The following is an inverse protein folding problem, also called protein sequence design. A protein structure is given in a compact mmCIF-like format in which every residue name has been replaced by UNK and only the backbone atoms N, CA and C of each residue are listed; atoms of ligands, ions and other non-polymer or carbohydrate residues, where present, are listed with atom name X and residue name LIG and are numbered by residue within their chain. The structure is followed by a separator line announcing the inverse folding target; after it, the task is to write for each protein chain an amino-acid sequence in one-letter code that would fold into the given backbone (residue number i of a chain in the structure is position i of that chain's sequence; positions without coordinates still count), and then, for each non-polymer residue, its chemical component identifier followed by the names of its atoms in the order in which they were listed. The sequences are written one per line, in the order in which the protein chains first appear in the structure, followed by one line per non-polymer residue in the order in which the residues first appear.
data_IF_146960914940
#
_entry.id   IF_146960914940
#
_cell.length_a   1.000
_cell.length_b   1.000
_cell.length_c   1.000
_cell.angle_alpha   90.00
_cell.angle_beta   90.00
_cell.angle_gamma   90.00
#
_symmetry.space_group_name_H-M   'P 1'
#
loop_
_entity.id
_entity.type
_entity.pdbx_description
1 polymer ?
#
# COMPACT_ATOMS: atom_id res chain seq x y z
N UNK A 1 7.23 -10.41 -4.89
CA UNK A 1 6.48 -9.73 -5.91
C UNK A 1 5.19 -9.29 -4.84
N UNK A 2 4.34 -10.10 -3.94
CA UNK A 2 3.87 -9.48 -2.49
C UNK A 2 4.60 -8.21 -1.67
N UNK A 3 6.08 -8.47 -1.51
CA UNK A 3 7.05 -7.46 -0.89
C UNK A 3 7.52 -6.25 -1.47
N UNK A 4 7.16 -6.27 -3.13
CA UNK A 4 7.19 -5.11 -3.70
C UNK A 4 6.41 -3.97 -3.70
N UNK A 5 4.84 -5.09 -3.97
CA UNK A 5 4.03 -3.92 -3.66
C UNK A 5 3.59 -3.28 -2.21
N UNK A 6 4.34 -4.14 -1.44
CA UNK A 6 4.15 -3.22 -0.03
C UNK A 6 4.75 -2.17 -0.07
N UNK A 7 6.56 -2.09 -0.11
CA UNK A 7 7.04 -1.17 -0.60
C UNK A 7 6.82 -0.41 -1.36
N UNK A 8 6.47 -0.17 -2.23
CA UNK A 8 6.37 0.25 -3.49
C UNK A 8 4.88 1.90 -2.70
N UNK A 9 3.58 0.81 -1.70
CA UNK A 9 2.69 1.26 -1.34
C UNK A 9 3.42 1.85 0.10
N UNK A 10 4.42 1.57 0.66
CA UNK A 10 4.92 2.42 1.68
C UNK A 10 5.80 3.95 1.41
N UNK A 11 6.51 3.44 0.08
CA UNK A 11 6.44 4.98 -0.41
C UNK A 11 6.11 5.80 -1.01
N UNK A 12 4.87 5.50 -1.53
CA UNK A 12 3.67 6.16 -2.17
C UNK A 12 3.12 6.94 -0.89
N UNK A 13 2.39 6.28 -0.07
CA UNK A 13 2.21 6.91 1.14
C UNK A 13 3.17 7.48 2.28
N UNK A 14 4.26 7.37 2.73
CA UNK A 14 5.14 8.01 3.64
C UNK A 14 5.84 9.19 2.64
N UNK A 15 7.26 8.50 1.93
CA UNK A 15 8.14 9.69 1.22
C UNK A 15 6.89 10.64 -0.29
N UNK A 16 5.91 9.60 -0.93
CA UNK A 16 5.08 10.81 -1.91
C UNK A 16 3.71 11.52 -0.99
N UNK A 17 3.51 11.19 0.26
CA UNK A 17 2.72 11.37 1.51
C UNK A 17 1.36 11.76 0.33
N UNK A 18 0.64 10.46 -0.15
CA UNK A 18 -0.02 10.35 -0.74
C UNK A 18 -1.44 9.75 -0.23
N UNK A 19 -2.46 10.06 -0.30
CA UNK A 19 -3.64 9.48 0.46
C UNK A 19 -3.67 7.88 -0.05
N UNK A 20 -4.51 6.91 0.66
CA UNK A 20 -4.76 5.71 0.41
C UNK A 20 -4.98 5.42 -0.75
N UNK A 21 -6.45 6.14 -1.09
CA UNK A 21 -7.23 6.04 -2.70
C UNK A 21 -5.98 6.55 -3.39
N UNK A 22 -5.32 7.47 -3.56
CA UNK A 22 -4.31 8.01 -4.46
C UNK A 22 -3.53 6.47 -4.63
N UNK A 23 -3.07 5.95 -3.67
CA UNK A 23 -2.27 4.64 -3.49
C UNK A 23 -2.85 3.62 -4.23
N UNK A 24 -3.90 3.35 -3.57
CA UNK A 24 -4.83 2.34 -4.62
C UNK A 24 -4.65 2.61 -5.83
N UNK A 25 -5.05 3.61 -6.56
CA UNK A 25 -5.14 4.12 -7.56
C UNK A 25 -3.66 4.34 -8.85
N UNK A 26 -2.22 4.64 -7.88
CA UNK A 26 -1.45 4.52 -8.87
C UNK A 26 -0.38 3.62 -8.61
N UNK A 27 -1.24 2.12 -7.68
CA UNK A 27 -0.81 0.78 -7.57
C UNK A 27 -1.02 0.32 -9.10
N UNK A 28 -2.19 0.33 -9.46
CA UNK A 28 -2.36 0.07 -10.68
C UNK A 28 -1.83 0.25 -11.81
N UNK A 29 -0.70 1.39 -11.95
CA UNK A 29 0.15 1.71 -12.92
C UNK A 29 1.62 0.79 -12.79
N UNK A 30 1.56 0.83 -11.57
CA UNK A 30 3.06 -0.01 -11.36
C UNK A 30 2.71 -1.66 -10.89
N UNK A 31 1.47 -1.90 -10.82
CA UNK A 31 1.13 -3.81 -10.94
C UNK A 31 -0.26 -3.71 -11.69
N UNK A 32 -0.34 -3.98 -13.19
CA UNK A 32 -2.04 -3.88 -13.60
C UNK A 32 -1.96 -5.00 -13.52
N UNK A 33 -1.43 -6.16 -12.99
CA UNK A 33 -2.05 -8.08 -12.64
C UNK A 33 -2.73 -7.82 -11.53
N UNK A 34 -2.60 -6.85 -10.55
CA UNK A 34 -3.32 -6.91 -8.94
C UNK A 34 -4.80 -6.15 -9.36
N UNK A 35 -5.69 -6.74 -8.42
CA UNK A 35 -7.30 -6.53 -8.68
C UNK A 35 -7.37 -5.34 -7.71
N UNK A 36 -8.17 -4.97 -7.95
CA UNK A 36 -9.00 -3.21 -6.89
C UNK A 36 -8.42 -3.48 -5.40
N UNK A 37 -9.13 -5.03 -5.21
CA UNK A 37 -9.09 -5.48 -4.14
C UNK A 37 -7.62 -5.80 -2.94
N UNK A 38 -6.99 -6.22 -4.28
CA UNK A 38 -5.61 -6.46 -3.73
C UNK A 38 -4.96 -5.45 -3.27
N UNK A 39 -5.05 -4.37 -4.40
CA UNK A 39 -4.21 -3.12 -4.04
C UNK A 39 -4.61 -2.48 -2.96
N UNK A 40 -6.03 -2.41 -2.46
CA UNK A 40 -6.66 -1.89 -1.24
C UNK A 40 -6.21 -2.61 0.02
N UNK A 41 -5.86 -3.74 0.00
CA UNK A 41 -5.44 -4.88 1.00
C UNK A 41 -3.80 -4.24 1.44
N UNK A 42 -3.38 -4.45 -0.13
CA UNK A 42 -1.80 -4.12 0.45
C UNK A 42 -1.89 -2.69 0.73
N UNK A 43 -2.49 -1.92 0.02
CA UNK A 43 -2.14 -0.17 0.96
C UNK A 43 -2.95 0.01 2.35
N UNK A 44 -3.72 -1.12 2.57
CA UNK A 44 -3.89 -0.77 4.31
C UNK A 44 -2.66 -1.38 5.11
N UNK A 45 -2.22 -2.90 4.35
CA UNK A 45 -1.16 -3.48 5.38
C UNK A 45 0.14 -2.62 5.45
N UNK A 46 0.20 -1.62 4.04
CA UNK A 46 1.18 -0.57 4.42
C UNK A 46 0.87 0.40 5.36
N UNK A 47 -0.05 1.07 5.33
CA UNK A 47 -0.56 1.97 6.23
C UNK A 47 -0.59 1.80 7.41
N UNK A 48 -0.71 0.41 8.06
CA UNK A 48 -0.84 -0.65 9.46
C UNK A 48 0.85 -0.41 9.73
N UNK A 49 1.35 -1.31 8.80
CA UNK A 49 3.23 -1.08 8.82
C UNK A 49 3.49 0.67 9.14
N UNK A 50 3.53 1.50 8.77
CA UNK A 50 3.81 2.61 8.74
C UNK A 50 3.09 3.17 10.25
N UNK A 51 1.80 3.23 10.74
CA UNK A 51 1.41 3.68 11.96
C UNK A 51 1.63 2.92 13.25
N UNK A 52 2.07 1.42 12.69
CA UNK A 52 2.59 0.42 14.60
C UNK A 52 1.32 0.51 14.93
N UNK A 53 0.27 0.32 14.15
CA UNK A 53 -1.16 -0.41 14.51
C UNK A 53 -1.06 -2.17 14.81
N UNK A 54 -0.11 -2.69 14.95
CA UNK A 54 0.02 -3.81 15.87
C UNK A 54 0.16 -3.57 17.39
N UNK A 55 -0.60 -3.18 18.24
CA UNK A 55 -0.82 -4.22 19.51
C UNK A 55 -0.63 -5.80 19.05
N UNK A 56 0.29 -6.44 19.09
CA UNK A 56 0.73 -7.49 18.83
C UNK A 56 0.52 -8.12 20.50
N UNK A 57 -0.30 -7.80 21.20
CA UNK A 57 -1.05 -8.08 22.59
C UNK A 57 -1.66 -7.64 23.37
#
# INVERSE_FOLDING_TARGET
MEADVLRKAIFLLRDCRESEQQVVTRLKDYFPDLTVGDREMYTSQAWDLMHGTHPAI
#
